data_IF_700471794631
#
_entry.id   IF_700471794631
#
_cell.length_a   1.000
_cell.length_b   1.000
_cell.length_c   1.000
_cell.angle_alpha   90.00
_cell.angle_beta   90.00
_cell.angle_gamma   90.00
#
_symmetry.space_group_name_H-M   'P 1'
#
loop_
_entity.id
_entity.type
_entity.pdbx_description
1 polymer ?
#
# COMPACT_ATOMS: atom_id res chain seq x y z
N UNK A 1 15.86 -45.21 -3.23
CA UNK A 1 15.75 -43.57 -2.92
C UNK A 1 16.33 -43.51 -1.60
N UNK A 2 17.60 -42.91 -1.20
CA UNK A 2 17.89 -42.41 -0.24
C UNK A 2 17.77 -40.94 0.06
N UNK A 3 17.21 -41.01 0.78
CA UNK A 3 16.88 -38.74 0.97
C UNK A 3 18.44 -38.54 2.35
N UNK A 4 19.61 -37.45 1.85
CA UNK A 4 20.58 -37.15 2.49
C UNK A 4 20.44 -35.62 2.81
N UNK A 5 20.71 -34.97 4.04
CA UNK A 5 20.56 -33.42 4.27
C UNK A 5 21.09 -32.41 3.23
N UNK A 6 20.12 -31.84 2.07
CA UNK A 6 20.42 -30.96 1.24
C UNK A 6 20.25 -29.44 1.64
N UNK A 7 20.81 -29.26 2.49
CA UNK A 7 21.15 -27.88 3.29
C UNK A 7 19.86 -27.33 3.51
N UNK A 8 19.59 -25.90 3.53
CA UNK A 8 18.79 -24.66 4.06
C UNK A 8 18.27 -24.06 2.85
N UNK A 9 17.22 -23.64 3.18
CA UNK A 9 16.14 -22.78 2.07
C UNK A 9 15.47 -21.88 2.27
N UNK A 10 15.21 -20.58 2.35
CA UNK A 10 14.49 -19.38 2.24
C UNK A 10 14.06 -19.04 1.14
N UNK A 11 12.66 -19.20 1.14
CA UNK A 11 11.75 -18.11 0.56
C UNK A 11 11.49 -17.31 0.73
N UNK A 12 10.91 -15.95 0.00
CA UNK A 12 10.34 -14.84 0.35
C UNK A 12 9.34 -14.55 -1.27
N UNK A 13 7.90 -13.87 -0.84
CA UNK A 13 7.17 -13.79 -2.04
C UNK A 13 6.95 -12.29 -1.64
N UNK A 14 7.17 -11.95 -2.68
CA UNK A 14 6.28 -10.31 -3.27
C UNK A 14 5.21 -9.98 -4.35
N UNK A 15 4.35 -9.23 -4.02
CA UNK A 15 3.36 -8.82 -4.77
C UNK A 15 3.31 -7.51 -5.43
N UNK A 16 3.35 -7.43 -6.83
CA UNK A 16 3.69 -6.17 -7.14
C UNK A 16 2.46 -6.22 -8.36
N UNK A 17 2.00 -4.60 -8.50
CA UNK A 17 0.45 -3.85 -8.58
C UNK A 17 0.98 -2.52 -9.73
N UNK A 18 0.32 -1.94 -10.22
CA UNK A 18 -0.31 -0.62 -10.99
C UNK A 18 0.63 -0.70 -12.50
N UNK A 19 0.88 0.59 -12.93
CA UNK A 19 1.60 0.54 -14.35
C UNK A 19 2.42 -0.24 -14.86
N UNK A 20 3.47 -0.05 -13.77
CA UNK A 20 4.95 -0.29 -14.49
C UNK A 20 4.77 -1.62 -13.56
N UNK A 21 4.51 -2.87 -14.02
CA UNK A 21 4.60 -3.92 -13.32
C UNK A 21 6.56 -4.46 -13.92
N UNK A 22 6.79 -4.52 -15.10
CA UNK A 22 8.05 -4.99 -15.69
C UNK A 22 9.15 -4.39 -15.14
N UNK A 23 9.29 -2.98 -15.00
CA UNK A 23 10.06 -2.13 -14.94
C UNK A 23 10.47 -2.06 -13.02
N UNK A 24 9.22 -2.43 -12.38
CA UNK A 24 8.89 -2.85 -10.72
C UNK A 24 9.83 -3.69 -10.63
N UNK A 25 9.67 -4.97 -11.45
CA UNK A 25 9.92 -6.43 -11.34
C UNK A 25 11.90 -5.96 -11.37
N UNK A 26 11.84 -5.45 -12.53
CA UNK A 26 13.45 -5.43 -13.14
C UNK A 26 14.52 -4.58 -11.57
N UNK A 27 13.66 -3.78 -11.36
CA UNK A 27 14.18 -2.56 -10.04
C UNK A 27 14.15 -3.57 -8.98
N UNK A 28 13.47 -4.38 -8.49
CA UNK A 28 13.57 -5.22 -7.57
C UNK A 28 14.60 -6.61 -7.73
N UNK A 29 14.78 -6.80 -8.99
CA UNK A 29 15.53 -7.65 -9.20
C UNK A 29 16.94 -7.63 -8.91
N UNK A 30 17.32 -5.96 -9.39
CA UNK A 30 18.76 -5.30 -9.48
C UNK A 30 19.01 -4.94 -7.72
N UNK A 31 17.90 -4.72 -7.39
CA UNK A 31 18.11 -4.31 -5.39
C UNK A 31 18.57 -5.74 -5.00
N UNK A 32 17.80 -6.66 -5.44
CA UNK A 32 18.09 -7.88 -4.57
C UNK A 32 19.44 -8.06 -5.04
N UNK A 33 19.77 -8.35 -6.37
CA UNK A 33 21.04 -9.06 -7.04
C UNK A 33 22.25 -8.13 -6.36
N UNK A 34 21.75 -6.86 -5.84
CA UNK A 34 22.74 -5.85 -5.06
C UNK A 34 22.63 -5.98 -3.66
N UNK A 35 21.84 -6.42 -2.94
CA UNK A 35 21.90 -7.16 -1.82
C UNK A 35 22.41 -8.30 -1.83
N UNK A 36 22.13 -9.19 -2.17
CA UNK A 36 22.83 -10.72 -2.45
C UNK A 36 24.37 -10.70 -2.45
N UNK A 37 24.91 -9.69 -3.26
CA UNK A 37 26.27 -10.03 -4.01
C UNK A 37 26.95 -10.35 -3.29
N UNK A 38 26.91 -10.78 -1.84
CA UNK A 38 28.40 -10.71 -1.18
C UNK A 38 27.84 -11.81 -0.44
N UNK A 39 26.59 -12.57 -0.46
CA UNK A 39 25.80 -13.82 -0.16
C UNK A 39 26.27 -15.08 -0.74
N UNK A 40 26.72 -16.23 0.59
CA UNK A 40 27.25 -17.36 0.21
C UNK A 40 25.87 -18.46 -0.09
N UNK A 41 25.07 -18.23 -1.10
CA UNK A 41 23.89 -19.17 -1.38
C UNK A 41 24.86 -20.23 -2.79
N UNK A 42 24.14 -21.49 -2.03
CA UNK A 42 24.36 -22.64 -3.19
C UNK A 42 23.18 -22.07 -4.65
N UNK A 43 22.50 -21.11 -4.43
CA UNK A 43 21.50 -21.23 -5.69
C UNK A 43 20.71 -19.76 -4.92
N UNK A 44 20.22 -18.86 -6.04
CA UNK A 44 19.74 -17.89 -5.49
C UNK A 44 18.63 -17.68 -6.99
N UNK A 45 17.08 -17.56 -6.83
CA UNK A 45 16.40 -18.10 -7.92
C UNK A 45 15.28 -16.49 -7.60
N UNK A 46 15.32 -15.69 -8.67
CA UNK A 46 14.20 -14.65 -8.17
C UNK A 46 13.04 -14.52 -9.78
N UNK A 47 12.18 -14.92 -9.72
CA UNK A 47 11.36 -15.49 -10.67
C UNK A 47 9.67 -14.78 -10.43
N UNK A 48 9.45 -13.82 -12.00
CA UNK A 48 7.86 -13.51 -11.28
C UNK A 48 6.95 -15.13 -12.04
N UNK A 49 5.92 -15.10 -11.38
CA UNK A 49 4.87 -15.39 -12.10
C UNK A 49 3.89 -14.21 -11.77
N UNK A 50 2.55 -14.82 -13.40
CA UNK A 50 1.94 -14.29 -13.68
C UNK A 50 2.19 -13.07 -14.63
N UNK A 51 1.63 -12.30 -15.25
CA UNK A 51 1.45 -11.21 -16.03
C UNK A 51 0.67 -10.01 -16.05
N UNK A 52 0.73 -8.72 -16.01
CA UNK A 52 -0.57 -7.98 -15.58
C UNK A 52 -1.57 -8.05 -16.34
N UNK A 53 -3.32 -7.92 -16.15
CA UNK A 53 -4.38 -7.72 -16.55
C UNK A 53 -4.12 -6.47 -16.76
N UNK A 54 -4.73 -6.33 -18.07
CA UNK A 54 -5.35 -5.15 -18.69
C UNK A 54 -7.11 -4.58 -18.30
N UNK A 55 -6.73 -3.63 -17.53
CA UNK A 55 -7.80 -3.05 -16.32
C UNK A 55 -8.51 -3.71 -15.35
N UNK A 56 -7.86 -4.42 -14.83
CA UNK A 56 -8.37 -5.49 -13.60
C UNK A 56 -9.40 -4.89 -13.11
N UNK A 57 -10.30 -6.21 -12.57
CA UNK A 57 -11.15 -5.69 -12.06
C UNK A 57 -11.14 -5.76 -10.64
N UNK A 58 -10.30 -6.82 -10.20
CA UNK A 58 -10.15 -6.36 -8.60
C UNK A 58 -8.41 -5.99 -8.48
N UNK A 59 -7.63 -6.04 -6.86
CA UNK A 59 -6.53 -6.19 -6.44
C UNK A 59 -5.86 -7.26 -6.76
N UNK A 60 -6.56 -8.44 -6.84
CA UNK A 60 -6.07 -9.58 -6.83
C UNK A 60 -5.82 -10.05 -8.61
N UNK A 61 -7.05 -9.52 -9.57
CA UNK A 61 -6.69 -9.56 -11.22
C UNK A 61 -5.46 -8.71 -11.21
N UNK A 62 -5.06 -7.55 -10.67
CA UNK A 62 -4.06 -6.61 -11.26
C UNK A 62 -2.66 -7.01 -10.29
N UNK A 63 -2.38 -8.31 -9.68
CA UNK A 63 -1.52 -8.48 -8.77
C UNK A 63 -0.76 -9.61 -9.40
N UNK A 64 0.63 -9.11 -9.99
CA UNK A 64 1.86 -10.49 -9.93
C UNK A 64 2.36 -10.93 -8.92
N UNK A 65 3.30 -11.50 -8.48
CA UNK A 65 4.16 -12.11 -7.83
C UNK A 65 5.69 -12.83 -7.98
N UNK A 66 6.40 -11.96 -7.34
CA UNK A 66 7.70 -12.17 -7.73
C UNK A 66 8.28 -12.86 -6.37
N UNK A 67 8.77 -14.11 -7.02
CA UNK A 67 9.43 -15.20 -5.66
C UNK A 67 11.00 -14.97 -6.38
N UNK A 68 10.98 -14.48 -4.75
CA UNK A 68 13.02 -15.09 -3.91
C UNK A 68 13.14 -15.98 -3.43
N UNK A 69 13.72 -17.00 -4.08
CA UNK A 69 14.08 -18.28 -3.69
C UNK A 69 15.47 -18.45 -3.34
N UNK A 70 15.99 -18.85 -1.83
CA UNK A 70 17.87 -18.44 -1.94
C UNK A 70 17.86 -20.23 -1.00
N UNK A 71 19.12 -20.76 -1.61
CA UNK A 71 19.07 -22.20 -1.17
C UNK A 71 21.23 -21.99 -0.04
N UNK A 72 21.52 -22.54 0.77
CA UNK A 72 22.70 -22.63 1.19
C UNK A 72 22.87 -24.19 1.65
N UNK A 73 24.19 -24.44 1.71
CA UNK A 73 24.66 -25.14 2.54
C UNK A 73 24.89 -25.49 3.98
N UNK A 74 25.26 -24.17 4.50
CA UNK A 74 25.00 -23.80 6.22
C UNK A 74 23.71 -23.08 6.29
N UNK A 75 23.76 -23.13 7.47
CA UNK A 75 22.68 -22.40 8.44
C UNK A 75 22.55 -21.15 8.72
N UNK A 76 24.09 -20.46 8.63
CA UNK A 76 24.31 -19.06 8.87
C UNK A 76 24.09 -18.48 7.78
N UNK A 77 24.43 -19.25 6.47
CA UNK A 77 24.37 -18.33 4.99
C UNK A 77 22.94 -17.78 5.02
N UNK A 78 21.87 -18.48 5.43
CA UNK A 78 20.31 -18.10 5.08
C UNK A 78 19.59 -17.96 6.45
N UNK A 79 20.49 -17.51 7.54
CA UNK A 79 19.70 -16.95 9.20
C UNK A 79 19.72 -15.78 8.90
N UNK A 80 18.48 -15.16 8.37
CA UNK A 80 18.11 -13.59 9.32
C UNK A 80 18.58 -12.60 8.90
N UNK A 81 20.15 -12.39 8.59
CA UNK A 81 20.39 -11.33 8.80
C UNK A 81 21.19 -9.94 7.44
N UNK A 82 20.74 -11.16 6.55
CA UNK A 82 20.66 -10.62 4.67
C UNK A 82 18.99 -10.32 4.88
N UNK A 83 18.24 -11.68 5.32
CA UNK A 83 16.58 -10.65 4.92
C UNK A 83 15.67 -10.15 6.05
N UNK A 84 16.46 -9.95 7.35
CA UNK A 84 15.95 -8.75 8.12
C UNK A 84 16.29 -7.63 8.34
N UNK A 85 17.03 -7.01 7.39
CA UNK A 85 18.10 -5.65 7.40
C UNK A 85 17.60 -4.66 6.21
N UNK A 86 16.53 -4.99 5.35
CA UNK A 86 16.09 -4.47 4.11
C UNK A 86 14.71 -4.33 4.31
N UNK A 87 14.33 -3.54 3.68
CA UNK A 87 12.54 -3.28 3.18
C UNK A 87 11.63 -4.19 3.23
N UNK A 88 12.69 -5.28 2.59
CA UNK A 88 12.05 -6.70 2.60
C UNK A 88 11.06 -7.25 3.87
N UNK A 89 11.13 -6.44 5.18
CA UNK A 89 10.33 -6.79 6.14
C UNK A 89 8.95 -6.52 6.12
N UNK A 90 8.67 -6.30 4.28
CA UNK A 90 7.19 -6.17 4.61
C UNK A 90 6.87 -7.54 3.60
N UNK A 91 7.59 -8.22 2.99
CA UNK A 91 7.61 -9.88 2.35
C UNK A 91 7.59 -10.62 3.23
N UNK A 92 6.77 -11.19 3.78
CA UNK A 92 6.56 -12.83 4.29
C UNK A 92 8.13 -13.72 3.64
N UNK A 93 8.99 -13.24 4.75
CA UNK A 93 9.64 -14.37 4.37
C UNK A 93 9.50 -15.34 5.41
N UNK A 94 8.59 -16.08 4.38
CA UNK A 94 7.89 -17.80 4.96
C UNK A 94 9.16 -18.65 5.46
N UNK A 95 9.89 -18.31 6.57
CA UNK A 95 10.88 -19.69 7.32
C UNK A 95 9.13 -20.15 7.64
N UNK A 96 9.48 -21.88 7.25
CA UNK A 96 8.08 -22.70 7.79
C UNK A 96 7.29 -22.51 8.96
N UNK A 97 5.75 -22.34 8.48
CA UNK A 97 4.74 -21.96 9.57
C UNK A 97 5.10 -20.99 10.73
N UNK A 98 4.99 -19.77 10.58
CA UNK A 98 4.69 -18.96 11.04
C UNK A 98 3.29 -19.01 11.37
N UNK A 99 2.74 -19.14 12.69
CA UNK A 99 1.23 -19.07 13.15
C UNK A 99 0.46 -17.76 12.54
N UNK A 100 -0.49 -17.78 12.56
CA UNK A 100 -1.72 -16.49 12.17
C UNK A 100 -1.22 -15.87 12.83
N UNK A 101 -1.03 -14.97 12.70
CA UNK A 101 -1.00 -13.46 13.94
C UNK A 101 -1.80 -12.66 13.04
N UNK A 102 -3.13 -12.60 13.46
CA UNK A 102 -4.14 -11.54 13.70
C UNK A 102 -3.30 -10.11 14.88
N UNK A 103 -3.32 -9.47 14.07
CA UNK A 103 -2.87 -8.14 14.66
C UNK A 103 -3.67 -7.13 14.59
N UNK A 104 -4.85 -7.42 15.80
CA UNK A 104 -6.03 -6.52 16.21
C UNK A 104 -4.93 -5.41 16.81
N UNK A 105 -5.72 -4.04 15.99
CA UNK A 105 -5.27 -2.97 16.58
C UNK A 105 -5.76 -2.82 18.18
N UNK A 106 -4.46 -2.78 18.85
CA UNK A 106 -4.24 -3.04 20.32
C UNK A 106 -5.23 -1.39 20.51
N UNK A 107 -6.23 -2.55 21.59
CA UNK A 107 -6.77 -1.25 23.00
C UNK A 107 -5.98 -0.58 23.31
N UNK A 108 -5.30 0.58 22.65
CA UNK A 108 -4.14 1.27 23.48
C UNK A 108 -4.52 1.64 24.81
N UNK A 109 -3.85 1.88 25.17
CA UNK A 109 -3.78 2.65 26.88
C UNK A 109 -4.77 3.67 26.75
N UNK A 110 -5.76 4.05 27.02
CA UNK A 110 -6.73 4.91 27.53
C UNK A 110 -5.70 6.16 27.69
N UNK A 111 -6.05 7.67 26.93
CA UNK A 111 -5.38 8.18 27.12
C UNK A 111 -5.01 9.05 28.72
N UNK A 112 -6.02 8.70 29.17
CA UNK A 112 -5.58 8.76 31.12
C UNK A 112 -4.59 7.73 31.74
N UNK A 113 -4.28 6.87 31.15
CA UNK A 113 -2.78 6.48 31.58
C UNK A 113 -2.09 6.65 30.79
N UNK A 114 -1.88 7.86 29.87
CA UNK A 114 -0.54 7.96 29.08
C UNK A 114 0.18 9.47 29.55
N UNK A 115 1.29 9.18 30.05
CA UNK A 115 1.82 10.54 30.36
C UNK A 115 2.66 11.52 29.45
N UNK A 116 1.97 12.30 28.92
CA UNK A 116 2.49 12.75 27.46
C UNK A 116 3.43 13.47 27.91
N UNK A 117 4.49 13.74 27.42
CA UNK A 117 6.04 14.81 27.50
C UNK A 117 6.30 15.06 25.95
N UNK A 118 7.19 15.95 25.94
CA UNK A 118 7.86 16.96 24.86
C UNK A 118 9.84 16.63 25.30
N UNK A 119 10.25 15.91 24.45
CA UNK A 119 12.10 16.28 25.20
C UNK A 119 12.59 16.90 24.17
N UNK A 120 13.12 18.23 25.14
CA UNK A 120 13.84 18.88 23.79
C UNK A 120 15.27 18.72 23.73
N UNK A 121 15.62 18.79 22.35
CA UNK A 121 17.24 19.11 22.34
C UNK A 121 18.13 19.38 23.04
N UNK A 122 17.82 19.74 23.92
CA UNK A 122 18.92 20.07 25.26
C UNK A 122 19.04 19.17 26.49
N UNK A 123 18.06 18.26 26.08
CA UNK A 123 17.66 17.27 27.34
C UNK A 123 16.76 17.42 28.62
N UNK A 124 15.93 18.82 28.11
CA UNK A 124 14.89 19.32 29.23
C UNK A 124 13.53 18.38 28.87
N UNK A 125 12.91 18.16 29.57
CA UNK A 125 11.61 17.37 29.34
C UNK A 125 10.54 18.41 30.14
N UNK A 126 9.51 18.66 29.15
CA UNK A 126 7.92 19.44 29.31
C UNK A 126 6.94 18.46 29.57
N UNK A 127 6.38 18.65 30.47
CA UNK A 127 4.79 18.16 30.41
C UNK A 127 3.81 18.39 29.56
N UNK A 128 3.06 17.62 28.92
CA UNK A 128 2.22 18.02 28.06
C UNK A 128 0.93 18.06 28.51
N UNK A 129 -0.07 19.00 29.18
CA UNK A 129 -1.18 18.21 30.04
C UNK A 129 -2.38 18.22 28.86
N UNK A 130 -3.06 17.18 29.88
CA UNK A 130 -4.58 16.99 29.14
C UNK A 130 -5.01 18.20 27.99
N UNK A 131 -5.59 17.76 27.12
CA UNK A 131 -6.50 18.81 26.70
C UNK A 131 -7.57 18.70 27.56
N UNK A 132 -7.92 20.25 28.31
CA UNK A 132 -9.36 19.88 28.27
C UNK A 132 -10.44 20.02 27.83
N UNK A 133 -10.09 20.15 26.30
CA UNK A 133 -11.61 20.70 25.77
C UNK A 133 -11.65 19.14 24.68
N UNK A 134 -11.89 18.28 24.88
CA UNK A 134 -12.32 17.30 24.27
C UNK A 134 -13.90 17.51 23.78
N UNK A 135 -14.18 17.15 22.30
CA UNK A 135 -15.10 16.74 21.39
C UNK A 135 -15.22 15.22 20.97
N UNK A 136 -16.53 14.91 21.33
CA UNK A 136 -16.64 13.54 20.42
C UNK A 136 -16.81 14.07 18.60
N UNK A 137 -16.05 13.22 17.80
CA UNK A 137 -16.64 13.77 16.56
C UNK A 137 -17.71 12.53 16.00
N UNK A 138 -18.51 12.87 15.34
CA UNK A 138 -19.24 11.88 14.57
C UNK A 138 -18.43 10.91 13.64
N UNK A 139 -18.42 9.77 13.62
CA UNK A 139 -17.74 8.61 12.95
C UNK A 139 -18.09 9.61 10.91
N UNK A 140 -19.13 9.37 11.01
CA UNK A 140 -19.97 9.83 9.61
C UNK A 140 -19.08 11.51 9.09
N UNK A 141 -18.49 11.60 8.08
CA UNK A 141 -18.22 12.91 7.40
C UNK A 141 -18.98 13.26 6.52
N UNK A 142 -19.14 14.29 5.96
CA UNK A 142 -19.72 14.78 4.94
C UNK A 142 -19.10 14.30 3.73
N UNK A 143 -20.05 13.29 3.39
CA UNK A 143 -19.77 13.29 1.26
C UNK A 143 -20.11 13.49 0.11
N UNK A 144 -20.55 14.34 -0.72
CA UNK A 144 -20.96 14.34 -2.09
C UNK A 144 -19.79 14.40 -3.05
N UNK A 145 -20.50 14.42 -3.91
CA UNK A 145 -20.13 14.64 -5.56
C UNK A 145 -19.79 16.11 -5.49
N UNK A 146 -19.09 16.55 -6.58
CA UNK A 146 -18.66 17.72 -6.96
C UNK A 146 -20.27 18.81 -7.78
N UNK A 147 -19.81 19.98 -6.90
CA UNK A 147 -21.47 20.80 -6.48
C UNK A 147 -21.00 21.61 -7.67
N UNK A 148 -20.27 21.61 -8.81
CA UNK A 148 -19.95 22.01 -9.90
C UNK A 148 -19.52 21.13 -11.05
N UNK A 149 -19.87 20.14 -11.65
CA UNK A 149 -19.72 19.27 -12.95
C UNK A 149 -19.20 20.37 -14.19
N UNK A 150 -18.26 19.82 -15.12
CA UNK A 150 -18.34 20.35 -16.34
C UNK A 150 -19.25 19.30 -17.08
N UNK A 151 -19.37 19.80 -18.66
CA UNK A 151 -19.29 18.65 -19.31
C UNK A 151 -18.48 18.01 -20.18
N UNK A 152 -17.78 16.80 -19.85
CA UNK A 152 -16.92 16.29 -20.54
C UNK A 152 -16.72 15.94 -21.59
N UNK A 153 -18.15 16.14 -22.28
CA UNK A 153 -17.58 16.25 -24.07
C UNK A 153 -17.31 17.64 -24.23
N UNK A 154 -17.67 18.51 -23.76
CA UNK A 154 -16.91 19.70 -23.92
C UNK A 154 -15.20 19.57 -24.17
N UNK A 155 -14.47 18.74 -23.47
CA UNK A 155 -13.28 18.88 -23.21
C UNK A 155 -12.65 18.24 -24.94
N UNK A 156 -13.38 17.62 -25.95
CA UNK A 156 -12.97 17.47 -27.13
C UNK A 156 -12.47 15.58 -27.48
N UNK A 157 -12.49 15.23 -28.63
CA UNK A 157 -12.02 14.08 -28.63
C UNK A 157 -11.20 12.98 -27.40
N UNK A 158 -11.89 12.05 -26.78
CA UNK A 158 -11.49 11.54 -25.56
C UNK A 158 -10.88 9.44 -26.15
N UNK A 159 -9.94 8.85 -25.36
CA UNK A 159 -9.75 7.63 -25.52
C UNK A 159 -9.62 7.00 -24.41
N UNK A 160 -9.14 5.84 -24.13
CA UNK A 160 -9.08 4.83 -23.19
C UNK A 160 -7.48 4.88 -22.79
N UNK A 161 -7.25 5.72 -21.50
CA UNK A 161 -6.15 5.02 -21.11
C UNK A 161 -5.74 5.03 -19.63
N UNK A 162 -4.97 4.39 -18.64
CA UNK A 162 -5.24 4.05 -17.48
C UNK A 162 -5.12 5.64 -16.40
N UNK A 163 -6.31 5.43 -15.77
CA UNK A 163 -6.34 6.61 -14.71
C UNK A 163 -4.99 7.21 -14.38
N UNK A 164 -4.06 6.79 -14.12
CA UNK A 164 -2.75 7.11 -14.02
C UNK A 164 -1.77 7.67 -14.79
N UNK A 165 -2.05 7.58 -15.70
CA UNK A 165 -1.55 8.02 -16.79
C UNK A 165 -1.17 9.83 -16.61
N UNK A 166 -2.31 10.38 -15.78
CA UNK A 166 -2.81 11.89 -15.39
C UNK A 166 -2.63 12.20 -13.95
N UNK A 167 -3.60 11.36 -13.19
CA UNK A 167 -3.79 11.52 -11.84
C UNK A 167 -2.85 10.46 -10.97
N UNK A 168 -2.29 11.22 -10.14
CA UNK A 168 -1.63 10.49 -9.10
C UNK A 168 -2.04 10.47 -7.86
N UNK A 169 -1.36 9.53 -7.15
CA UNK A 169 -2.14 8.86 -5.72
C UNK A 169 -1.45 8.51 -4.91
N UNK A 170 -1.85 8.98 -3.33
CA UNK A 170 -1.65 8.75 -2.16
C UNK A 170 -2.33 7.90 -1.45
N UNK A 171 -1.70 6.53 -0.93
CA UNK A 171 -2.40 6.27 0.41
C UNK A 171 -1.80 6.61 1.56
N UNK A 172 -3.06 7.08 2.39
CA UNK A 172 -2.55 7.12 3.71
C UNK A 172 -2.95 5.95 4.86
N UNK A 173 -1.81 5.38 5.80
CA UNK A 173 -2.15 4.50 6.46
C UNK A 173 -2.95 4.87 7.76
N UNK A 174 -4.32 4.49 8.21
CA UNK A 174 -4.95 4.75 9.16
C UNK A 174 -5.88 3.62 9.58
N UNK A 175 -5.34 2.59 10.55
CA UNK A 175 -6.02 1.20 11.13
C UNK A 175 -7.57 0.96 9.81
N UNK A 176 -8.57 1.12 10.69
CA UNK A 176 -10.01 0.72 10.06
C UNK A 176 -10.41 1.59 8.94
N UNK A 177 -9.77 2.89 8.51
CA UNK A 177 -10.47 3.59 7.46
C UNK A 177 -9.19 3.78 6.34
N UNK A 178 -9.32 2.96 5.52
CA UNK A 178 -8.35 3.25 4.18
C UNK A 178 -8.81 4.58 3.32
N UNK A 179 -7.58 5.34 3.18
CA UNK A 179 -7.80 6.74 2.72
C UNK A 179 -6.79 6.68 1.34
N UNK A 180 -7.28 7.68 0.39
CA UNK A 180 -6.37 7.36 -0.81
C UNK A 180 -6.83 8.95 -1.02
N UNK A 181 -6.07 9.61 -1.34
CA UNK A 181 -5.76 10.82 -2.13
C UNK A 181 -5.64 10.83 -3.83
N UNK A 182 -6.21 11.36 -4.62
CA UNK A 182 -5.80 11.82 -6.01
C UNK A 182 -6.14 12.92 -6.29
N UNK A 183 -4.52 13.15 -6.90
CA UNK A 183 -4.65 14.83 -7.13
C UNK A 183 -4.16 14.66 -8.79
N UNK A 184 -3.80 15.59 -9.44
CA UNK A 184 -3.43 16.07 -11.03
C UNK A 184 -2.45 17.47 -10.76
N UNK A 185 -1.68 17.48 -11.78
CA UNK A 185 -0.24 18.24 -12.02
C UNK A 185 -0.96 19.98 -12.40
N UNK A 186 -1.60 19.69 -13.06
CA UNK A 186 -2.49 20.89 -13.70
C UNK A 186 -3.47 21.73 -12.93
N UNK A 187 -3.61 23.00 -13.32
CA UNK A 187 -4.48 23.36 -12.51
C UNK A 187 -6.06 23.21 -13.12
N UNK A 188 -5.79 22.98 -14.30
CA UNK A 188 -7.28 23.16 -15.39
C UNK A 188 -7.78 21.52 -15.73
N UNK A 189 -6.97 20.26 -15.64
CA UNK A 189 -7.29 18.95 -14.97
C UNK A 189 -8.16 19.03 -13.90
N UNK A 190 -7.83 19.86 -12.65
CA UNK A 190 -8.81 19.81 -11.31
C UNK A 190 -10.53 19.61 -11.69
N UNK A 191 -10.71 20.01 -12.55
CA UNK A 191 -12.57 20.25 -13.29
C UNK A 191 -12.67 18.84 -13.25
N UNK A 192 -11.89 18.38 -14.30
CA UNK A 192 -12.25 17.10 -14.71
C UNK A 192 -11.62 15.93 -13.98
N UNK A 193 -11.06 16.26 -13.08
CA UNK A 193 -10.95 15.06 -11.79
C UNK A 193 -12.08 15.09 -11.22
N UNK A 194 -12.51 16.06 -10.45
CA UNK A 194 -13.50 16.08 -9.81
C UNK A 194 -15.18 16.19 -10.13
N UNK A 195 -15.03 16.06 -11.66
CA UNK A 195 -16.23 15.47 -12.43
C UNK A 195 -16.75 13.78 -12.71
N UNK A 196 -15.15 13.43 -13.50
CA UNK A 196 -14.80 12.06 -13.36
C UNK A 196 -14.82 11.04 -11.85
N UNK A 197 -14.00 11.63 -10.64
CA UNK A 197 -14.45 10.82 -9.29
C UNK A 197 -15.63 11.01 -8.45
N UNK A 198 -16.71 10.77 -9.03
CA UNK A 198 -18.01 10.68 -8.67
C UNK A 198 -17.66 9.47 -7.13
N UNK A 199 -18.69 9.62 -6.16
CA UNK A 199 -18.67 8.09 -5.26
C UNK A 199 -19.15 6.87 -6.38
N UNK A 200 -19.80 7.34 -7.16
CA UNK A 200 -20.35 5.52 -7.91
C UNK A 200 -18.89 5.10 -8.82
N UNK A 201 -18.58 6.85 -9.73
CA UNK A 201 -17.48 6.09 -10.36
C UNK A 201 -16.40 5.32 -9.82
N UNK A 202 -16.35 5.91 -7.96
CA UNK A 202 -14.77 5.07 -7.67
C UNK A 202 -15.25 4.00 -6.82
N UNK A 203 -16.66 3.72 -6.48
CA UNK A 203 -17.10 1.94 -6.38
C UNK A 203 -16.84 1.43 -7.70
N UNK A 204 -17.30 1.58 -8.89
CA UNK A 204 -16.73 1.34 -10.36
C UNK A 204 -15.26 0.82 -10.44
N UNK A 205 -14.35 1.82 -10.32
CA UNK A 205 -13.18 1.58 -10.16
C UNK A 205 -12.48 0.40 -8.74
N UNK A 206 -13.14 0.84 -7.74
CA UNK A 206 -12.77 -0.61 -7.30
C UNK A 206 -13.22 -1.73 -7.31
N UNK A 207 -14.47 -1.99 -8.47
CA UNK A 207 -15.30 -3.40 -9.30
C UNK A 207 -15.59 -4.64 -8.00
N UNK A 208 -14.94 -5.44 -8.39
CA UNK A 208 -15.01 -6.36 -7.09
C UNK A 208 -14.68 -6.77 -5.49
N UNK A 209 -13.67 -5.63 -5.60
CA UNK A 209 -13.33 -5.53 -4.06
C UNK A 209 -14.04 -4.30 -2.99
N UNK A 210 -14.91 -4.00 -4.30
CA UNK A 210 -16.11 -3.06 -3.33
C UNK A 210 -16.82 -3.21 -2.60
N UNK A 211 -17.51 -4.58 -2.63
CA UNK A 211 -18.50 -4.96 -1.91
C UNK A 211 -17.93 -5.81 -0.80
N UNK A 212 -16.47 -6.60 -1.20
CA UNK A 212 -15.92 -7.50 0.19
C UNK A 212 -16.60 -8.37 1.02
N UNK A 213 -17.67 -8.23 0.59
CA UNK A 213 -18.70 -9.41 1.79
C UNK A 213 -19.19 -8.41 2.85
N UNK A 214 -19.47 -6.99 2.71
CA UNK A 214 -19.57 -6.29 3.67
C UNK A 214 -20.79 -5.13 3.48
N UNK A 215 -21.88 -5.35 3.74
CA UNK A 215 -23.20 -4.59 3.63
C UNK A 215 -22.88 -3.17 4.27
N UNK A 216 -22.01 -2.78 5.23
CA UNK A 216 -22.09 -1.54 5.77
C UNK A 216 -20.51 -0.95 5.08
N UNK A 217 -20.21 -1.48 4.07
CA UNK A 217 -19.00 -0.73 3.27
C UNK A 217 -19.68 0.62 3.00
N UNK A 218 -18.35 1.36 3.66
CA UNK A 218 -18.60 3.35 3.34
C UNK A 218 -17.61 3.77 1.95
N UNK A 219 -18.22 4.66 1.61
CA UNK A 219 -16.74 5.68 0.60
C UNK A 219 -17.31 6.71 0.73
N UNK A 220 -16.60 7.83 1.54
CA UNK A 220 -16.32 9.21 2.07
C UNK A 220 -15.87 9.74 0.75
N UNK A 221 -15.71 10.77 0.05
CA UNK A 221 -15.53 11.91 -0.53
C UNK A 221 -15.60 13.17 -0.76
N UNK A 222 -14.03 13.59 -0.79
CA UNK A 222 -14.00 15.02 -0.19
C UNK A 222 -13.07 15.85 -1.38
N UNK A 223 -13.39 16.69 -1.70
CA UNK A 223 -12.39 17.94 -2.54
C UNK A 223 -11.71 19.00 -1.97
N UNK A 224 -10.04 18.80 -2.19
CA UNK A 224 -9.05 19.76 -1.42
C UNK A 224 -8.89 20.42 -2.88
N UNK A 225 -9.39 21.76 -3.26
CA UNK A 225 -9.36 22.68 -4.45
C UNK A 225 -7.94 23.40 -4.20
N UNK A 226 -7.25 23.74 -3.04
CA UNK A 226 -6.17 24.17 -2.50
C UNK A 226 -4.62 23.62 -3.25
N UNK A 227 -5.11 21.56 -3.15
CA UNK A 227 -4.06 21.39 -4.18
C UNK A 227 -4.54 20.32 -5.22
N UNK A 228 -5.50 21.08 -5.56
CA UNK A 228 -6.00 20.08 -7.00
C UNK A 228 -6.51 18.53 -6.34
N UNK A 229 -7.08 18.05 -5.20
CA UNK A 229 -6.72 16.75 -4.97
C UNK A 229 -8.76 16.16 -4.76
N UNK A 230 -8.89 15.12 -4.89
CA UNK A 230 -10.14 14.45 -4.92
C UNK A 230 -9.81 13.24 -3.72
N UNK A 231 -10.35 13.13 -2.46
CA UNK A 231 -9.91 12.17 -1.80
C UNK A 231 -10.86 11.32 -1.22
N UNK A 232 -10.45 10.18 -0.86
CA UNK A 232 -11.58 8.97 -0.24
C UNK A 232 -11.66 8.52 0.93
#
# INVERSE_FOLDING_TARGET
>A
MFAAEGGYQAEATFYINGLDVDEKVAMMKNQLAHLFKDANFSRLSIEQYGTQVRNPSSQQAGTVQLRVFAQARKKEDIAGRQFQGSDIRRADAKLARLPHVAGFPNDGPKESTIDHRVLLGTGDSIAVPRPENIATYKVLRPSADTADPIDLFSLGPTEFAPLGSIVHARSGDKADNSNVGFFVRNEDEYPWLRTLLTVSRLKQLLGDDWFNNNPDQRLERVEFPGINAVHL
#
